data_IF_179431348833
#
_entry.id   IF_179431348833
#
_cell.length_a   1.000
_cell.length_b   1.000
_cell.length_c   1.000
_cell.angle_alpha   90.00
_cell.angle_beta   90.00
_cell.angle_gamma   90.00
#
_symmetry.space_group_name_H-M   'P 1'
#
loop_
_entity.id
_entity.type
_entity.pdbx_description
1 polymer ?
#
# COMPACT_ATOMS: atom_id res chain seq x y z
N UNK A 1 5.23 0.41 17.35
CA UNK A 1 4.91 0.85 15.91
C UNK A 1 4.28 -0.78 15.20
N UNK A 2 3.14 -0.56 14.47
CA UNK A 2 3.12 -1.78 13.60
C UNK A 2 2.72 -1.39 12.43
N UNK A 3 3.21 -2.30 11.66
CA UNK A 3 3.69 -2.85 9.85
C UNK A 3 2.70 -4.11 9.40
N UNK A 4 1.69 -3.17 9.21
CA UNK A 4 0.81 -4.37 8.28
C UNK A 4 1.17 -4.88 7.27
N UNK A 5 0.65 -6.47 7.09
CA UNK A 5 1.22 -7.05 5.95
C UNK A 5 -0.38 -7.78 4.85
N UNK A 6 -0.71 -6.93 4.51
CA UNK A 6 -2.06 -7.09 3.52
C UNK A 6 -1.36 -8.67 2.55
N UNK A 7 -2.11 -10.36 3.42
CA UNK A 7 -2.25 -11.15 2.91
C UNK A 7 -3.54 -11.40 2.14
N UNK A 8 -3.39 -12.02 1.07
CA UNK A 8 -4.62 -12.81 0.58
C UNK A 8 -4.97 -14.54 -0.31
N UNK A 9 -3.78 -14.62 0.75
CA UNK A 9 -2.87 -16.76 0.46
C UNK A 9 -2.16 -16.77 1.51
N UNK A 10 -2.05 -17.99 2.05
CA UNK A 10 -1.24 -18.55 2.49
C UNK A 10 0.07 -18.44 2.38
N UNK A 11 1.32 -17.61 2.94
CA UNK A 11 2.57 -18.24 2.56
C UNK A 11 3.41 -17.67 4.05
N UNK A 12 4.83 -17.60 3.69
CA UNK A 12 5.78 -17.78 4.52
C UNK A 12 5.68 -16.29 4.87
N UNK A 13 6.03 -15.52 6.10
CA UNK A 13 6.18 -14.21 6.31
C UNK A 13 7.20 -13.80 6.88
N UNK A 14 7.42 -12.52 7.18
CA UNK A 14 9.02 -12.34 7.91
C UNK A 14 8.81 -12.58 9.21
N UNK A 15 9.59 -13.25 10.32
CA UNK A 15 9.72 -13.51 11.68
C UNK A 15 9.93 -12.27 12.30
N UNK A 16 9.16 -10.84 12.42
CA UNK A 16 9.38 -9.94 13.31
C UNK A 16 8.67 -10.15 13.94
N UNK A 17 8.73 -8.81 14.89
CA UNK A 17 7.47 -8.46 15.79
C UNK A 17 6.58 -7.14 15.32
N UNK A 18 6.90 -6.48 14.76
CA UNK A 18 6.54 -5.44 14.05
C UNK A 18 5.35 -5.77 12.78
N UNK A 19 5.91 -6.64 12.28
CA UNK A 19 5.00 -7.04 10.76
C UNK A 19 3.50 -8.09 11.17
N UNK A 20 2.62 -7.26 11.52
CA UNK A 20 1.18 -7.81 11.90
C UNK A 20 0.29 -8.09 10.62
N UNK A 21 0.22 -9.60 10.37
CA UNK A 21 -0.76 -9.66 9.05
C UNK A 21 -2.20 -9.95 9.18
N UNK A 22 -2.87 -9.27 7.99
CA UNK A 22 -4.21 -9.02 7.68
C UNK A 22 -4.24 -9.56 6.25
N UNK A 23 -5.74 -10.71 6.53
CA UNK A 23 -6.12 -11.15 5.53
C UNK A 23 -7.22 -10.17 4.84
N UNK A 24 -6.68 -9.46 3.73
CA UNK A 24 -7.33 -8.42 2.84
C UNK A 24 -8.47 -9.36 2.05
N UNK A 25 -9.63 -9.06 2.15
CA UNK A 25 -10.86 -8.95 1.44
C UNK A 25 -11.24 -10.75 1.71
N UNK A 26 -11.12 -10.88 3.29
CA UNK A 26 -11.32 -12.24 4.12
C UNK A 26 -12.64 -12.59 3.94
N UNK A 27 -13.60 -11.21 3.79
CA UNK A 27 -15.03 -11.58 3.48
C UNK A 27 -15.43 -12.59 1.93
N UNK A 28 -14.97 -12.24 1.16
CA UNK A 28 -15.15 -13.26 -0.43
C UNK A 28 -13.95 -14.15 -0.33
N UNK A 29 -12.96 -14.48 -0.50
CA UNK A 29 -11.84 -15.35 0.16
C UNK A 29 -12.12 -16.55 -0.05
N UNK A 30 -13.42 -16.93 0.59
CA UNK A 30 -13.40 -18.58 1.14
C UNK A 30 -12.27 -19.24 1.27
N UNK A 31 -11.29 -18.69 1.61
CA UNK A 31 -10.38 -19.54 2.60
C UNK A 31 -9.87 -18.96 4.38
N UNK A 32 -9.38 -19.58 4.89
CA UNK A 32 -8.72 -19.09 5.78
C UNK A 32 -7.25 -19.20 6.10
N UNK A 33 -6.67 -18.28 6.50
CA UNK A 33 -5.50 -18.24 6.52
C UNK A 33 -5.26 -18.24 8.59
N UNK A 34 -4.18 -19.22 8.77
CA UNK A 34 -4.52 -19.01 10.00
C UNK A 34 -3.19 -18.20 10.85
N UNK A 35 -3.69 -17.60 12.20
CA UNK A 35 -3.31 -16.63 13.01
C UNK A 35 -3.05 -15.28 12.13
N UNK A 36 -4.07 -15.12 11.54
CA UNK A 36 -3.99 -13.89 10.66
C UNK A 36 -5.30 -12.78 10.48
N UNK A 37 -4.89 -11.84 11.25
CA UNK A 37 -6.36 -10.93 11.26
C UNK A 37 -6.98 -10.52 10.06
N UNK A 38 -8.39 -10.38 10.41
CA UNK A 38 -9.25 -10.23 9.37
C UNK A 38 -9.86 -9.06 8.85
N UNK A 39 -9.72 -8.38 7.86
CA UNK A 39 -9.99 -6.82 7.59
C UNK A 39 -11.88 -7.18 7.51
N UNK A 40 -12.43 -8.00 8.00
CA UNK A 40 -14.19 -8.35 7.47
C UNK A 40 -14.76 -7.98 8.57
N UNK A 41 -14.40 -7.15 10.17
CA UNK A 41 -14.59 -6.96 11.00
C UNK A 41 -15.00 -5.98 11.66
N UNK A 42 -16.24 -5.69 12.28
CA UNK A 42 -16.64 -3.96 12.83
C UNK A 42 -16.79 -3.17 11.44
N UNK A 43 -16.09 -1.99 11.13
CA UNK A 43 -16.59 -1.22 9.92
C UNK A 43 -15.53 -1.41 9.34
N UNK A 44 -16.17 -2.12 7.90
CA UNK A 44 -15.24 -2.86 6.68
C UNK A 44 -15.98 -2.55 5.44
N UNK A 45 -14.73 -3.02 4.52
CA UNK A 45 -15.42 -2.96 3.15
C UNK A 45 -14.52 -4.11 2.29
N UNK A 46 -14.56 -5.44 3.12
CA UNK A 46 -13.95 -6.44 2.77
C UNK A 46 -14.57 -6.85 1.76
N UNK A 47 -15.76 -6.95 2.19
CA UNK A 47 -16.88 -7.29 0.28
C UNK A 47 -16.45 -6.51 -0.90
N UNK A 48 -15.79 -5.64 -1.00
CA UNK A 48 -15.13 -4.87 -2.24
C UNK A 48 -13.72 -5.21 -2.39
N UNK A 49 -13.19 -6.16 -2.14
CA UNK A 49 -11.54 -6.46 -2.28
C UNK A 49 -11.01 -6.26 -3.44
N UNK A 50 -12.32 -6.85 -4.17
CA UNK A 50 -11.88 -7.43 -5.91
C UNK A 50 -11.57 -5.95 -6.26
N UNK A 51 -12.09 -5.13 -6.14
CA UNK A 51 -11.68 -3.89 -6.51
C UNK A 51 -11.20 -2.57 -6.21
N UNK A 52 -10.88 -2.80 -4.80
CA UNK A 52 -10.28 -1.70 -3.87
C UNK A 52 -8.81 -2.59 -3.23
N UNK A 53 -8.69 -3.90 -3.57
CA UNK A 53 -7.36 -4.61 -3.20
C UNK A 53 -6.97 -4.23 -1.80
N UNK A 54 -5.80 -4.40 -1.49
CA UNK A 54 -5.74 -3.32 -0.17
C UNK A 54 -6.32 -2.35 0.28
N UNK A 55 -6.67 -1.32 -0.16
CA UNK A 55 -7.54 -0.50 0.27
C UNK A 55 -8.32 -0.93 1.47
N UNK A 56 -8.98 -1.90 1.24
CA UNK A 56 -9.45 -2.66 2.55
C UNK A 56 -9.38 -2.88 3.33
N UNK A 57 -7.95 -3.22 3.88
CA UNK A 57 -7.48 -2.82 5.03
C UNK A 57 -6.90 -1.77 5.36
N UNK A 58 -6.68 -0.75 4.46
CA UNK A 58 -6.25 0.70 5.31
C UNK A 58 -7.72 1.21 5.48
N UNK A 59 -8.62 0.90 5.38
CA UNK A 59 -10.00 1.30 5.55
C UNK A 59 -10.40 0.87 6.78
N UNK A 60 -10.45 -0.49 6.80
CA UNK A 60 -10.65 -1.59 8.19
C UNK A 60 -9.61 -0.87 9.34
N UNK A 61 -8.27 -0.56 9.07
CA UNK A 61 -7.57 0.17 10.30
C UNK A 61 -8.16 1.18 10.73
N UNK A 62 -8.23 2.33 9.73
CA UNK A 62 -8.79 3.57 9.71
C UNK A 62 -9.87 3.33 10.74
N UNK A 63 -10.91 2.79 10.29
CA UNK A 63 -12.27 3.17 10.52
C UNK A 63 -12.56 2.09 12.11
N UNK A 64 -11.83 1.27 12.42
CA UNK A 64 -11.73 0.63 13.84
C UNK A 64 -10.64 1.42 14.48
N UNK A 65 -9.54 2.71 14.45
CA UNK A 65 -8.70 3.08 14.96
C UNK A 65 -7.90 1.60 15.82
N UNK A 66 -7.31 0.83 14.78
CA UNK A 66 -6.61 -0.10 15.34
C UNK A 66 -5.16 0.11 15.27
N UNK A 67 -4.98 1.63 15.36
CA UNK A 67 -3.32 2.01 15.74
C UNK A 67 -3.19 3.09 16.86
N UNK A 68 -2.69 2.69 18.06
CA UNK A 68 -2.35 3.71 19.14
C UNK A 68 -1.13 4.39 18.74
N UNK A 69 0.07 3.75 17.76
CA UNK A 69 1.33 4.22 17.90
C UNK A 69 1.45 5.68 16.94
N UNK A 70 2.24 6.29 16.79
CA UNK A 70 2.44 7.87 16.37
C UNK A 70 3.08 7.34 14.78
N UNK A 71 2.91 6.26 14.52
CA UNK A 71 3.00 5.58 12.97
C UNK A 71 1.88 4.31 12.74
N UNK A 72 1.63 4.30 11.44
CA UNK A 72 0.58 3.29 10.81
C UNK A 72 1.56 2.99 9.42
N UNK A 73 2.07 1.57 8.99
CA UNK A 73 2.54 1.17 7.99
C UNK A 73 1.41 -0.03 7.65
N UNK A 74 1.70 -0.13 6.13
CA UNK A 74 1.06 -1.03 5.35
C UNK A 74 1.97 -1.86 4.13
N UNK A 75 2.33 -2.92 4.02
CA UNK A 75 3.10 -3.87 3.09
C UNK A 75 2.13 -4.94 2.51
N UNK A 76 2.19 -5.43 1.47
CA UNK A 76 1.92 -6.61 1.05
C UNK A 76 2.56 -7.91 1.44
N UNK A 77 2.46 -9.11 1.14
CA UNK A 77 2.80 -10.28 1.65
C UNK A 77 4.45 -10.63 1.04
N UNK A 78 4.36 -9.60 -0.27
CA UNK A 78 5.83 -10.28 -0.93
C UNK A 78 6.52 -8.97 -1.52
N UNK A 79 6.51 -8.01 -1.00
CA UNK A 79 7.39 -6.63 -1.17
C UNK A 79 7.59 -5.96 0.66
N UNK A 80 9.21 -5.82 0.89
CA UNK A 80 8.82 -5.19 2.04
C UNK A 80 10.08 -4.35 1.98
N UNK A 81 10.24 -3.23 2.52
CA UNK A 81 11.16 -2.37 3.22
C UNK A 81 12.54 -2.95 3.45
N UNK A 82 13.74 -2.64 2.56
CA UNK A 82 14.82 -3.55 3.24
C UNK A 82 15.77 -2.47 1.76
N UNK A 83 17.31 -3.08 2.00
CA UNK A 83 18.04 -2.86 1.22
C UNK A 83 18.09 -4.44 0.41
N UNK A 84 18.45 -3.92 -0.85
CA UNK A 84 19.48 -4.66 -1.85
C UNK A 84 20.56 -5.16 -1.28
N UNK A 85 21.11 -6.37 -0.94
CA UNK A 85 22.29 -6.34 -0.85
C UNK A 85 23.15 -6.78 -2.33
N UNK A 86 23.85 -5.97 -2.95
CA UNK A 86 24.11 -6.02 -4.18
C UNK A 86 25.76 -6.32 -3.89
N UNK A 87 25.59 -7.76 -4.55
CA UNK A 87 26.94 -8.81 -3.80
C UNK A 87 26.77 -9.77 -4.84
N UNK A 88 25.85 -10.75 -4.71
CA UNK A 88 25.26 -12.09 -5.12
C UNK A 88 24.93 -12.23 -5.97
N UNK A 89 25.10 -13.07 -7.09
CA UNK A 89 24.45 -13.96 -8.07
C UNK A 89 22.98 -13.85 -8.00
N UNK A 90 22.60 -14.11 -6.88
CA UNK A 90 20.76 -14.24 -6.01
C UNK A 90 21.12 -12.83 -5.73
N UNK A 91 19.93 -12.09 -5.48
CA UNK A 91 19.36 -11.11 -4.72
C UNK A 91 18.83 -11.28 -3.06
N UNK A 92 19.55 -11.24 -2.70
CA UNK A 92 19.26 -10.97 -1.05
C UNK A 92 18.73 -10.10 -0.53
N UNK A 93 17.80 -10.33 -0.20
CA UNK A 93 17.07 -8.80 0.71
C UNK A 93 16.90 -8.73 2.26
N UNK A 94 17.48 -8.25 2.60
CA UNK A 94 17.59 -7.77 4.14
C UNK A 94 16.37 -7.35 4.23
N UNK A 95 15.10 -7.62 4.89
CA UNK A 95 13.75 -7.25 5.03
C UNK A 95 14.35 -5.95 6.16
N UNK A 96 13.95 -4.89 6.56
CA UNK A 96 13.73 -3.71 7.75
C UNK A 96 13.29 -4.38 8.95
N UNK A 97 13.87 -4.49 10.10
CA UNK A 97 13.50 -4.77 11.31
C UNK A 97 12.72 -3.62 12.28
N UNK A 98 11.95 -3.96 13.27
CA UNK A 98 11.82 -2.73 13.92
C UNK A 98 12.73 -1.66 14.11
N UNK A 99 14.00 -1.87 14.57
CA UNK A 99 14.44 -0.72 14.46
C UNK A 99 15.14 0.11 13.33
N UNK A 100 15.49 -0.80 12.52
CA UNK A 100 15.48 -0.16 11.02
C UNK A 100 14.57 0.94 11.23
N UNK A 101 13.34 0.68 11.31
CA UNK A 101 12.31 1.18 10.64
C UNK A 101 12.37 2.28 11.09
N UNK A 102 11.97 2.07 13.12
CA UNK A 102 12.07 3.30 13.95
C UNK A 102 13.04 4.60 13.32
N UNK A 103 14.47 3.97 13.30
CA UNK A 103 15.69 4.90 13.01
C UNK A 103 15.50 5.70 11.48
N UNK A 104 14.81 5.31 10.66
CA UNK A 104 14.23 6.12 9.67
C UNK A 104 13.30 7.11 10.08
N UNK A 105 11.65 6.25 11.19
CA UNK A 105 11.07 7.29 11.29
C UNK A 105 10.86 8.49 12.32
N UNK A 106 12.09 8.42 12.89
CA UNK A 106 13.21 9.51 13.52
C UNK A 106 13.33 10.93 12.53
N UNK A 107 13.36 10.25 11.02
CA UNK A 107 13.89 11.53 10.28
C UNK A 107 12.74 11.95 9.48
N UNK A 108 12.22 11.25 9.02
CA UNK A 108 10.94 11.29 7.92
C UNK A 108 10.00 11.41 8.51
N UNK A 109 8.71 12.25 7.97
CA UNK A 109 7.32 11.79 8.45
C UNK A 109 6.49 10.69 7.91
N UNK A 110 7.54 10.67 6.58
CA UNK A 110 6.49 9.13 5.02
C UNK A 110 7.51 8.38 5.06
N UNK A 111 7.93 7.64 5.02
CA UNK A 111 8.25 6.14 4.15
C UNK A 111 7.48 5.64 3.33
N UNK A 112 8.07 6.25 2.10
CA UNK A 112 7.31 5.12 0.82
C UNK A 112 8.45 4.69 -0.53
N UNK A 113 8.04 3.83 -1.18
CA UNK A 113 8.83 3.36 -2.26
C UNK A 113 9.73 4.53 -3.16
N UNK A 114 10.79 3.88 -3.77
CA UNK A 114 11.74 4.78 -4.46
C UNK A 114 10.71 5.32 -6.04
N UNK A 115 10.79 6.28 -6.22
CA UNK A 115 10.22 6.56 -7.48
C UNK A 115 10.21 5.82 -8.70
N UNK A 116 8.86 5.46 -9.17
CA UNK A 116 9.24 4.81 -10.70
C UNK A 116 9.15 5.81 -12.15
N UNK A 117 10.17 5.81 -13.18
CA UNK A 117 10.29 5.99 -14.46
C UNK A 117 9.69 5.90 -15.47
N UNK A 118 8.48 6.47 -15.91
CA UNK A 118 7.68 5.89 -17.43
C UNK A 118 8.41 7.00 -18.24
N UNK A 119 8.19 5.59 -19.45
CA UNK A 119 7.95 6.57 -20.80
C UNK A 119 7.60 7.55 -21.19
N UNK A 120 5.99 6.95 -20.58
CA UNK A 120 4.89 8.51 -20.73
C UNK A 120 4.58 8.99 -19.48
N UNK A 121 3.50 9.84 -19.54
CA UNK A 121 3.10 10.62 -18.39
C UNK A 121 2.28 9.89 -17.77
N UNK A 122 2.14 10.16 -16.32
CA UNK A 122 0.97 9.11 -16.17
C UNK A 122 -0.39 9.22 -16.37
N UNK A 123 -1.10 9.86 -17.26
CA UNK A 123 -2.33 10.10 -17.73
C UNK A 123 -1.78 9.47 -19.16
N UNK A 124 -1.28 9.42 -20.24
CA UNK A 124 -1.04 8.61 -21.41
C UNK A 124 -0.42 7.45 -21.01
N UNK A 125 0.41 7.11 -19.77
CA UNK A 125 0.27 5.43 -19.33
C UNK A 125 -0.97 5.12 -18.72
N UNK A 126 -1.50 5.38 -18.31
CA UNK A 126 -2.86 5.36 -17.36
C UNK A 126 -4.36 4.65 -19.07
N UNK A 127 -4.04 5.60 -19.97
CA UNK A 127 -4.75 5.51 -21.01
C UNK A 127 -4.38 4.15 -21.32
N UNK A 128 -3.39 4.19 -21.50
CA UNK A 128 -2.89 2.47 -22.48
C UNK A 128 -2.82 1.29 -21.70
N UNK A 129 -2.86 1.28 -20.43
CA UNK A 129 -3.57 -0.16 -19.72
C UNK A 129 -4.74 -0.16 -19.23
N UNK A 130 -5.49 0.79 -19.26
CA UNK A 130 -6.61 1.19 -18.55
C UNK A 130 -7.87 1.85 -18.75
N UNK A 131 -8.76 2.10 -18.40
CA UNK A 131 -9.94 3.11 -19.02
C UNK A 131 -9.79 4.52 -18.33
N UNK A 132 -9.47 5.23 -19.22
CA UNK A 132 -9.06 6.80 -18.79
C UNK A 132 -10.11 7.75 -18.49
N UNK A 133 -10.87 7.06 -18.61
CA UNK A 133 -12.65 7.63 -18.33
C UNK A 133 -12.66 7.77 -16.63
N UNK A 134 -11.84 6.57 -16.01
CA UNK A 134 -11.91 6.12 -14.76
C UNK A 134 -11.10 7.50 -14.16
N UNK A 135 -10.02 7.54 -14.57
CA UNK A 135 -9.07 8.44 -14.26
C UNK A 135 -9.43 10.25 -14.27
N UNK A 136 -10.56 10.37 -15.56
CA UNK A 136 -11.00 11.75 -16.20
C UNK A 136 -11.98 11.85 -14.65
N UNK A 137 -12.53 10.74 -14.55
CA UNK A 137 -13.65 11.13 -12.99
C UNK A 137 -12.99 11.33 -11.65
N UNK A 138 -12.38 10.66 -11.44
CA UNK A 138 -11.18 10.40 -10.47
C UNK A 138 -10.68 11.85 -10.41
N UNK A 139 -10.29 12.94 -10.99
CA UNK A 139 -9.91 14.28 -11.11
C UNK A 139 -11.36 15.02 -11.20
N UNK A 140 -12.26 14.78 -11.99
CA UNK A 140 -13.75 15.86 -11.46
C UNK A 140 -13.97 15.50 -10.24
N UNK A 141 -14.13 14.83 -9.55
CA UNK A 141 -13.94 14.65 -7.93
C UNK A 141 -13.64 15.55 -7.28
N UNK A 142 -12.09 15.35 -7.07
CA UNK A 142 -11.01 15.86 -7.07
C UNK A 142 -10.90 17.43 -7.37
N UNK A 143 -11.70 17.99 -8.38
CA UNK A 143 -11.83 19.33 -8.48
C UNK A 143 -13.08 19.98 -8.34
N UNK A 144 -13.74 18.76 -7.73
CA UNK A 144 -15.57 19.36 -7.29
C UNK A 144 -14.98 19.06 -5.55
N UNK A 145 -14.66 18.31 -4.84
CA UNK A 145 -14.60 18.07 -3.58
C UNK A 145 -13.13 18.66 -2.76
N UNK A 146 -12.55 18.87 -3.65
CA UNK A 146 -10.95 19.45 -2.97
C UNK A 146 -10.41 20.19 -4.00
N UNK A 147 -10.90 21.65 -4.17
CA UNK A 147 -10.24 22.37 -5.38
C UNK A 147 -8.79 22.95 -5.22
N UNK A 148 -8.49 22.85 -4.00
CA UNK A 148 -7.30 23.13 -3.59
C UNK A 148 -5.69 21.89 -3.52
N UNK A 149 -6.46 20.91 -4.04
CA UNK A 149 -5.71 19.81 -4.65
C UNK A 149 -5.34 19.59 -6.08
N UNK A 150 -6.52 20.25 -6.66
CA UNK A 150 -6.44 20.30 -8.28
C UNK A 150 -5.45 20.45 -8.87
N UNK A 151 -4.60 21.38 -8.52
CA UNK A 151 -3.09 22.12 -8.82
C UNK A 151 -2.18 20.78 -8.79
N UNK A 152 -2.16 20.06 -7.88
CA UNK A 152 -1.08 18.71 -7.59
C UNK A 152 -2.03 17.70 -8.75
N UNK A 153 -3.05 17.31 -8.21
CA UNK A 153 -3.61 16.44 -9.16
C UNK A 153 -2.90 16.56 -10.70
N UNK A 154 -3.57 17.28 -11.49
CA UNK A 154 -3.37 17.69 -12.80
C UNK A 154 -1.47 17.72 -12.59
N UNK A 155 -0.60 18.40 -11.99
CA UNK A 155 0.29 18.56 -12.22
C UNK A 155 0.66 16.99 -11.94
N UNK A 156 0.49 16.10 -11.49
CA UNK A 156 0.87 14.67 -11.56
C UNK A 156 0.54 13.30 -12.60
N UNK A 157 -0.48 14.24 -13.57
CA UNK A 157 -0.63 13.30 -14.39
C UNK A 157 -0.14 13.61 -15.58
N UNK A 158 0.52 14.87 -15.78
CA UNK A 158 1.35 15.27 -16.56
C UNK A 158 3.23 14.69 -16.55
N UNK A 159 3.55 14.52 -15.44
CA UNK A 159 4.92 13.47 -14.40
C UNK A 159 4.94 12.70 -15.08
N UNK A 160 6.35 12.37 -15.60
CA UNK A 160 6.67 10.76 -16.03
C UNK A 160 7.23 10.13 -15.08
N UNK A 161 7.64 10.61 -14.11
CA UNK A 161 7.96 10.10 -12.76
C UNK A 161 6.96 9.78 -11.69
N UNK A 162 6.51 8.83 -11.33
CA UNK A 162 5.78 8.54 -9.88
C UNK A 162 5.72 7.77 -8.98
N UNK A 163 5.36 7.60 -7.73
CA UNK A 163 5.73 6.59 -6.60
C UNK A 163 4.19 5.47 -6.76
N UNK A 164 4.57 4.33 -7.72
CA UNK A 164 3.80 3.41 -7.68
C UNK A 164 3.50 3.42 -6.09
N UNK A 165 2.38 3.57 -5.55
CA UNK A 165 1.70 2.71 -4.05
C UNK A 165 0.78 1.68 -4.77
N UNK A 166 1.22 0.86 -5.50
CA UNK A 166 0.62 -0.64 -4.89
C UNK A 166 1.12 -0.82 -3.55
N UNK A 167 0.21 -1.35 -2.55
CA UNK A 167 0.46 -1.77 -1.29
C UNK A 167 1.06 -3.39 -1.36
N UNK A 168 2.57 -2.85 -1.13
CA UNK A 168 3.48 -3.50 -1.26
C UNK A 168 3.46 -5.36 -1.57
#
# INVERSE_FOLDING_TARGET
MALFIACHKQTELPNHECYIPIHAGKKISGKMLDQVLGDDTGNNISCKNKNYCELTVIYWLWKNKLFNDDYIGLVHYRRYFGNVLSNFKFKEVRIYDRANISNKMKQYDIIIPVKESLKLSVVEHYRKFHNVEDLMLAKKIVDKLYPDYSVAFRELLEQKKYRFIICL
#
